data_IF_783088704564
#
_entry.id   IF_783088704564
#
_cell.length_a   1.000
_cell.length_b   1.000
_cell.length_c   1.000
_cell.angle_alpha   90.00
_cell.angle_beta   90.00
_cell.angle_gamma   90.00
#
_symmetry.space_group_name_H-M   'P 1'
#
loop_
_entity.id
_entity.type
_entity.pdbx_description
1 polymer ?
#
# COMPACT_ATOMS: atom_id res chain seq x y z
N UNK A 1 -30.52 9.60 -7.29
CA UNK A 1 -30.34 7.59 -7.50
C UNK A 1 -29.29 7.38 -6.46
N UNK A 2 -29.45 5.49 -6.15
CA UNK A 2 -28.69 5.24 -5.35
C UNK A 2 -26.90 4.71 -6.07
N UNK A 3 -25.82 5.88 -5.48
CA UNK A 3 -25.14 5.94 -6.55
C UNK A 3 -24.16 4.17 -5.83
N UNK A 4 -23.46 3.88 -7.13
CA UNK A 4 -23.00 2.51 -6.69
C UNK A 4 -21.39 3.38 -6.12
N UNK A 5 -21.16 2.11 -4.60
CA UNK A 5 -19.99 2.62 -4.05
C UNK A 5 -19.04 1.97 -4.44
N UNK A 6 -18.80 1.01 -5.17
CA UNK A 6 -17.58 0.04 -5.52
C UNK A 6 -17.30 0.44 -7.03
N UNK A 7 -15.97 0.66 -7.14
CA UNK A 7 -15.20 0.58 -8.27
C UNK A 7 -14.13 -0.37 -8.84
N UNK A 8 -14.84 -1.30 -9.64
CA UNK A 8 -13.94 -2.44 -9.99
C UNK A 8 -12.85 -2.20 -10.91
N UNK A 9 -11.51 -2.16 -10.95
CA UNK A 9 -10.37 -2.20 -12.12
C UNK A 9 -10.38 -3.66 -12.55
N UNK A 10 -10.43 -4.00 -14.20
CA UNK A 10 -9.85 -5.65 -14.47
C UNK A 10 -8.61 -5.03 -15.32
N UNK A 11 -7.90 -5.42 -14.97
CA UNK A 11 -6.58 -4.93 -16.47
C UNK A 11 -5.84 -6.15 -16.54
N UNK A 12 -5.99 -6.49 -18.16
CA UNK A 12 -4.76 -7.15 -18.62
C UNK A 12 -3.92 -6.71 -19.27
N UNK A 13 -2.83 -7.03 -18.66
CA UNK A 13 -1.69 -6.30 -19.39
C UNK A 13 0.10 -7.69 -19.87
N UNK A 14 0.41 -7.40 -21.02
CA UNK A 14 0.98 -8.90 -21.56
C UNK A 14 2.68 -8.15 -21.33
N UNK A 15 3.19 -9.05 -20.83
CA UNK A 15 4.83 -8.84 -20.29
C UNK A 15 5.70 -9.83 -21.28
N UNK A 16 6.77 -9.13 -21.50
CA UNK A 16 7.38 -9.95 -21.99
C UNK A 16 8.36 -10.57 -21.45
N UNK A 17 9.52 -11.44 -21.81
CA UNK A 17 10.05 -12.37 -20.99
C UNK A 17 10.55 -11.91 -19.96
N UNK A 18 10.54 -11.82 -18.39
CA UNK A 18 11.06 -10.98 -17.03
C UNK A 18 10.74 -11.80 -16.08
N UNK A 19 10.97 -11.48 -14.80
CA UNK A 19 11.14 -11.60 -13.59
C UNK A 19 10.63 -10.58 -12.78
N UNK A 20 9.18 -10.35 -12.71
CA UNK A 20 8.65 -9.11 -12.30
C UNK A 20 8.58 -9.12 -10.77
N UNK A 21 8.67 -10.57 -10.25
CA UNK A 21 8.46 -10.94 -8.76
C UNK A 21 9.26 -11.93 -8.24
N UNK A 22 10.29 -12.07 -7.15
CA UNK A 22 10.96 -13.70 -7.09
C UNK A 22 10.52 -13.63 -5.69
N UNK A 23 10.81 -14.76 -5.27
CA UNK A 23 11.05 -15.54 -3.79
C UNK A 23 11.96 -15.17 -3.13
N UNK A 24 12.29 -15.78 -2.08
CA UNK A 24 13.87 -15.52 -1.21
C UNK A 24 14.67 -16.94 -1.88
N UNK A 25 14.45 -18.01 -2.15
CA UNK A 25 15.21 -18.44 -3.40
C UNK A 25 15.48 -17.89 -4.79
N UNK A 26 14.79 -16.21 -4.96
CA UNK A 26 15.30 -16.02 -6.01
C UNK A 26 14.28 -16.52 -7.07
N UNK A 27 13.37 -17.65 -7.08
CA UNK A 27 12.41 -17.73 -8.22
C UNK A 27 11.26 -17.19 -8.28
N UNK A 28 11.06 -17.07 -9.37
CA UNK A 28 9.74 -15.81 -9.81
C UNK A 28 8.36 -16.72 -9.12
N UNK A 29 7.81 -15.85 -8.53
CA UNK A 29 6.92 -16.20 -7.29
C UNK A 29 5.54 -16.93 -8.51
N UNK A 30 4.71 -18.13 -8.31
CA UNK A 30 3.83 -18.43 -8.59
C UNK A 30 2.42 -19.11 -7.89
N UNK A 31 1.55 -18.97 -8.15
CA UNK A 31 0.08 -19.47 -7.69
C UNK A 31 -0.44 -21.07 -8.43
N UNK A 32 -1.01 -21.69 -7.60
CA UNK A 32 -2.05 -22.80 -8.19
C UNK A 32 -3.36 -22.36 -8.64
N UNK A 33 -3.91 -22.14 -9.88
CA UNK A 33 -5.13 -22.15 -10.55
C UNK A 33 -5.92 -22.68 -11.09
N UNK A 34 -6.77 -23.14 -10.72
CA UNK A 34 -7.46 -23.78 -11.70
C UNK A 34 -6.65 -25.13 -12.51
N UNK A 35 -6.29 -25.74 -11.18
CA UNK A 35 -5.10 -27.07 -11.50
C UNK A 35 -3.74 -26.78 -11.97
N UNK A 36 -3.86 -25.59 -12.48
CA UNK A 36 -2.38 -25.84 -13.51
C UNK A 36 -1.77 -24.16 -12.77
N UNK A 37 -0.15 -24.17 -12.64
CA UNK A 37 0.90 -22.94 -12.70
C UNK A 37 0.45 -22.22 -12.84
N UNK A 38 0.12 -20.69 -12.26
CA UNK A 38 0.36 -19.13 -12.87
C UNK A 38 1.60 -18.81 -11.82
N UNK A 39 2.08 -17.77 -13.03
CA UNK A 39 2.89 -16.78 -12.39
C UNK A 39 2.13 -15.71 -11.69
N UNK A 40 3.11 -15.06 -10.70
CA UNK A 40 1.89 -14.40 -9.39
C UNK A 40 2.66 -13.31 -9.87
N UNK A 41 2.34 -12.36 -9.41
CA UNK A 41 2.55 -10.44 -8.97
C UNK A 41 2.15 -10.81 -8.02
N UNK A 42 2.86 -10.18 -6.93
CA UNK A 42 2.46 -10.20 -5.18
C UNK A 42 1.61 -8.52 -5.45
N UNK A 43 0.71 -8.74 -4.52
CA UNK A 43 -0.09 -7.36 -4.68
C UNK A 43 0.45 -6.19 -3.82
N UNK A 44 1.45 -6.95 -2.59
CA UNK A 44 2.55 -5.44 -2.08
C UNK A 44 3.45 -5.30 -2.99
N UNK A 45 4.09 -5.83 -3.96
CA UNK A 45 5.00 -5.23 -5.10
C UNK A 45 4.48 -4.58 -5.69
N UNK A 46 3.11 -4.82 -6.47
CA UNK A 46 2.01 -3.53 -7.22
C UNK A 46 1.92 -2.87 -6.14
N UNK A 47 1.32 -2.53 -4.98
CA UNK A 47 1.14 -1.31 -4.04
C UNK A 47 2.25 -0.64 -3.98
N UNK A 48 3.52 -1.10 -3.64
CA UNK A 48 4.85 -0.53 -3.74
C UNK A 48 5.21 0.15 -5.03
N UNK A 49 5.25 -0.52 -6.14
CA UNK A 49 5.62 0.02 -7.28
C UNK A 49 4.79 1.45 -7.59
N UNK A 50 3.36 1.17 -7.50
CA UNK A 50 2.29 2.45 -7.63
C UNK A 50 3.11 3.50 -7.03
N UNK A 51 3.45 2.91 -5.58
CA UNK A 51 3.69 4.37 -4.63
C UNK A 51 4.95 4.73 -4.68
N UNK A 52 6.07 4.14 -4.96
CA UNK A 52 7.42 4.52 -4.91
C UNK A 52 8.26 3.90 -6.13
N UNK A 53 7.79 4.59 -7.51
CA UNK A 53 8.43 4.29 -8.45
C UNK A 53 10.16 3.92 -8.63
N UNK A 54 10.76 3.38 -9.35
CA UNK A 54 12.35 3.68 -9.57
C UNK A 54 12.51 4.84 -9.57
N UNK A 55 13.81 5.64 -9.13
CA UNK A 55 14.54 6.87 -9.00
C UNK A 55 14.48 7.36 -10.62
N UNK A 56 14.77 6.43 -11.64
CA UNK A 56 14.69 6.96 -13.21
C UNK A 56 13.14 7.11 -13.90
N UNK A 57 12.00 6.89 -12.77
CA UNK A 57 10.77 6.85 -13.78
C UNK A 57 10.17 8.02 -13.09
N UNK A 58 9.68 8.59 -14.06
CA UNK A 58 7.84 9.32 -13.93
C UNK A 58 7.18 9.19 -12.35
N UNK A 59 7.81 9.85 -11.49
CA UNK A 59 6.94 9.68 -10.26
C UNK A 59 5.21 9.93 -10.41
N UNK A 60 4.52 9.68 -11.11
CA UNK A 60 2.90 9.57 -11.46
C UNK A 60 2.23 9.93 -9.84
N UNK A 61 3.06 9.04 -9.06
CA UNK A 61 1.91 9.44 -7.77
C UNK A 61 1.97 10.64 -6.99
N UNK A 62 3.58 11.07 -6.78
CA UNK A 62 3.63 12.16 -6.30
C UNK A 62 3.38 13.53 -6.97
N UNK A 63 3.34 13.66 -8.71
CA UNK A 63 2.74 14.48 -9.39
C UNK A 63 1.18 14.60 -9.34
N UNK A 64 0.76 13.56 -8.97
CA UNK A 64 -0.81 13.77 -9.09
C UNK A 64 -1.85 13.80 -7.40
N UNK A 65 -1.01 12.98 -7.06
CA UNK A 65 -1.47 12.39 -5.55
C UNK A 65 -1.10 12.92 -3.90
N UNK A 66 0.05 13.83 -4.39
CA UNK A 66 1.54 13.97 -3.57
C UNK A 66 2.02 12.83 -2.70
N UNK A 67 2.95 13.54 -1.61
CA UNK A 67 4.04 12.23 -0.93
C UNK A 67 3.36 11.61 -0.51
N UNK A 68 3.78 10.38 -0.71
CA UNK A 68 3.28 8.96 -0.26
C UNK A 68 4.15 9.33 1.46
N UNK A 69 3.52 8.00 2.09
CA UNK A 69 3.80 7.94 3.55
C UNK A 69 5.69 7.19 3.33
N UNK A 70 6.16 7.79 3.85
CA UNK A 70 7.87 6.86 4.38
C UNK A 70 7.12 5.51 5.71
N UNK A 71 7.95 4.44 5.30
CA UNK A 71 7.63 3.24 5.95
C UNK A 71 9.16 2.37 6.72
N UNK A 72 9.23 2.70 7.91
CA UNK A 72 10.29 2.69 8.71
C UNK A 72 10.05 1.64 9.93
N UNK A 73 10.82 0.94 10.32
CA UNK A 73 10.96 0.48 11.71
C UNK A 73 12.17 1.08 12.65
N UNK A 74 12.68 1.41 12.02
CA UNK A 74 14.16 2.86 12.56
C UNK A 74 12.96 3.81 13.27
N UNK A 75 13.06 3.97 14.42
CA UNK A 75 12.74 5.49 15.14
C UNK A 75 13.77 6.59 14.28
N UNK A 76 15.34 6.14 14.51
CA UNK A 76 16.36 7.32 14.35
C UNK A 76 16.05 7.76 12.99
N UNK A 77 15.87 6.90 12.31
CA UNK A 77 15.57 7.20 10.11
C UNK A 77 14.12 7.73 10.14
N UNK A 78 13.19 7.38 11.20
CA UNK A 78 11.99 8.07 10.70
C UNK A 78 12.10 9.69 11.29
N UNK A 79 13.12 9.85 12.86
CA UNK A 79 13.44 11.16 13.28
C UNK A 79 13.85 11.97 12.18
N UNK A 80 15.02 11.20 11.53
CA UNK A 80 15.84 12.48 10.57
C UNK A 80 15.15 12.56 8.71
N UNK A 81 13.93 11.74 8.73
CA UNK A 81 13.14 12.37 7.60
C UNK A 81 12.19 13.43 8.27
N UNK A 82 11.68 13.17 9.35
CA UNK A 82 10.47 13.97 10.15
C UNK A 82 11.42 15.42 10.32
N UNK A 83 12.98 15.33 10.80
CA UNK A 83 13.47 16.51 10.66
C UNK A 83 14.00 16.84 9.67
N UNK A 84 14.14 16.05 8.52
CA UNK A 84 13.99 17.30 6.75
C UNK A 84 12.60 17.73 6.75
N UNK A 85 11.65 16.81 6.98
CA UNK A 85 10.14 17.37 6.18
C UNK A 85 9.69 18.71 7.27
N UNK A 86 10.01 18.64 8.54
CA UNK A 86 9.77 19.53 9.35
C UNK A 86 10.39 20.79 10.33
N UNK A 87 11.95 20.54 10.00
CA UNK A 87 12.69 21.68 10.69
C UNK A 87 12.93 23.03 10.26
N UNK A 88 11.94 23.09 9.06
CA UNK A 88 11.76 24.51 8.82
C UNK A 88 10.20 25.48 9.70
N UNK A 89 9.88 24.26 10.38
CA UNK A 89 8.36 24.87 11.15
C UNK A 89 8.50 24.84 12.62
N UNK A 90 9.74 23.39 13.34
CA UNK A 90 9.64 23.25 14.67
C UNK A 90 11.11 22.98 15.06
N UNK A 91 11.52 23.59 16.03
CA UNK A 91 12.82 22.86 16.49
C UNK A 91 12.36 21.16 16.77
N UNK A 92 14.19 20.85 16.22
CA UNK A 92 15.10 19.53 16.35
C UNK A 92 14.05 18.36 17.62
N UNK A 93 14.74 19.03 18.59
CA UNK A 93 14.28 18.39 19.73
C UNK A 93 12.50 18.33 20.19
N UNK A 94 11.39 19.25 19.53
CA UNK A 94 10.64 19.05 19.44
C UNK A 94 9.89 17.82 18.48
N UNK A 95 10.32 17.72 17.56
CA UNK A 95 10.07 16.74 16.46
C UNK A 95 10.41 15.26 16.80
N UNK A 96 11.70 14.98 17.46
CA UNK A 96 12.26 14.14 18.18
C UNK A 96 11.71 13.47 19.15
N UNK A 97 10.72 14.22 19.66
CA UNK A 97 9.51 14.13 20.89
C UNK A 97 8.19 13.86 20.27
N UNK A 98 8.19 14.39 19.34
CA UNK A 98 6.57 14.10 18.42
C UNK A 98 6.66 12.60 17.65
N UNK A 99 8.01 11.98 17.39
CA UNK A 99 7.89 11.00 16.86
C UNK A 99 8.53 9.58 18.04
N UNK A 100 8.94 10.14 19.05
CA UNK A 100 8.90 9.32 20.24
C UNK A 100 7.70 8.99 20.74
N UNK A 101 6.83 9.64 21.27
CA UNK A 101 5.22 9.93 21.49
C UNK A 101 4.45 8.97 20.77
N UNK A 102 4.75 9.48 19.57
CA UNK A 102 3.91 8.94 18.23
C UNK A 102 3.92 7.09 18.88
N UNK A 103 5.09 6.39 18.76
CA UNK A 103 5.41 5.42 18.81
C UNK A 103 4.68 4.50 20.05
N UNK A 104 5.39 5.26 21.21
CA UNK A 104 5.82 4.93 22.81
C UNK A 104 3.90 5.15 23.29
N UNK A 105 3.72 3.70 23.79
CA UNK A 105 2.38 3.85 24.78
C UNK A 105 2.24 4.63 25.69
N UNK A 106 2.02 5.56 26.13
CA UNK A 106 1.60 6.51 27.32
C UNK A 106 1.10 5.75 28.15
N UNK A 107 2.37 5.00 29.36
CA UNK A 107 1.95 4.12 30.31
C UNK A 107 1.45 5.56 31.06
N UNK A 108 0.94 5.58 32.29
CA UNK A 108 0.25 6.27 33.30
C UNK A 108 1.55 5.80 34.26
N UNK A 109 1.60 7.11 35.40
CA UNK A 109 2.54 6.27 36.75
C UNK A 109 1.59 4.92 37.71
N UNK A 110 0.58 4.88 36.91
CA UNK A 110 -0.34 3.95 38.08
C UNK A 110 -0.08 2.50 37.49
N UNK A 111 -0.07 2.44 36.42
CA UNK A 111 0.28 1.12 35.38
C UNK A 111 1.76 0.55 35.62
N UNK A 112 2.47 1.10 35.90
CA UNK A 112 3.85 0.50 36.62
C UNK A 112 3.73 -0.74 37.41
N UNK A 113 2.14 -0.90 38.02
CA UNK A 113 2.09 -1.82 39.26
C UNK A 113 1.24 -2.94 38.35
N UNK A 114 0.54 -2.74 37.31
CA UNK A 114 -0.17 -3.85 36.91
C UNK A 114 0.34 -5.50 36.37
N UNK A 115 -0.26 -6.10 36.05
CA UNK A 115 0.26 -7.43 35.22
C UNK A 115 0.30 -7.76 34.16
N UNK A 116 1.75 -8.04 33.85
CA UNK A 116 1.78 -8.79 32.03
C UNK A 116 1.40 -9.87 31.88
N UNK A 117 0.01 -10.23 31.29
CA UNK A 117 -0.78 -11.15 31.08
C UNK A 117 -1.16 -10.93 29.04
N UNK A 118 -0.26 -11.42 28.55
CA UNK A 118 -0.65 -11.92 27.35
C UNK A 118 -1.45 -11.33 25.93
N UNK A 119 -0.38 -11.07 25.15
CA UNK A 119 -0.96 -11.30 23.31
C UNK A 119 0.35 -11.69 22.67
N UNK A 120 -0.05 -12.37 21.64
CA UNK A 120 0.65 -13.59 21.44
C UNK A 120 2.24 -13.72 20.86
N UNK A 121 2.80 -14.14 21.30
CA UNK A 121 4.22 -14.61 20.33
C UNK A 121 4.02 -15.36 19.12
N UNK A 122 4.34 -14.45 17.83
CA UNK A 122 4.91 -15.29 16.79
C UNK A 122 6.49 -15.43 16.92
N UNK A 123 6.71 -16.92 17.05
CA UNK A 123 7.61 -17.57 17.01
C UNK A 123 8.24 -17.22 15.86
N UNK A 124 10.14 -17.46 16.07
CA UNK A 124 11.11 -17.83 15.56
C UNK A 124 12.46 -17.69 16.33
N UNK A 125 12.70 -18.82 17.25
CA UNK A 125 13.83 -18.66 17.58
C UNK A 125 15.33 -19.11 16.57
N UNK A 126 15.98 -18.47 16.66
CA UNK A 126 17.55 -18.32 16.87
C UNK A 126 18.50 -17.68 18.10
N UNK A 127 19.32 -18.18 18.70
CA UNK A 127 20.04 -17.32 20.10
C UNK A 127 21.96 -17.53 18.80
N UNK A 128 22.43 -16.29 19.10
CA UNK A 128 22.44 -15.41 20.67
C UNK A 128 23.00 -14.00 20.46
N UNK A 129 24.02 -13.05 20.70
CA UNK A 129 24.13 -12.99 22.46
C UNK A 129 24.19 -11.27 22.86
N UNK A 130 24.62 -11.26 23.81
CA UNK A 130 25.06 -10.00 24.42
C UNK A 130 24.91 -8.81 24.32
N UNK A 131 24.66 -7.99 25.84
CA UNK A 131 24.53 -6.87 25.85
C UNK A 131 24.15 -5.13 25.32
N UNK A 132 22.79 -5.28 24.59
CA UNK A 132 22.02 -4.56 25.08
C UNK A 132 20.58 -4.76 24.92
N UNK A 133 20.43 -3.76 25.68
CA UNK A 133 18.37 -3.68 26.15
C UNK A 133 17.99 -3.70 25.15
N UNK A 134 16.99 -4.81 24.82
CA UNK A 134 16.31 -5.40 23.83
C UNK A 134 15.33 -3.66 23.48
N UNK A 135 15.66 -2.73 22.63
CA UNK A 135 14.75 -1.93 22.04
C UNK A 135 13.52 -2.89 21.27
N UNK A 136 12.46 -2.90 22.11
CA UNK A 136 11.41 -3.71 21.45
C UNK A 136 10.99 -3.67 19.34
N UNK A 137 11.43 -4.40 19.16
CA UNK A 137 11.84 -3.75 17.58
C UNK A 137 10.38 -3.76 17.29
N UNK A 138 10.05 -2.43 16.41
CA UNK A 138 8.89 -1.92 16.25
C UNK A 138 8.59 -2.55 14.60
N UNK A 139 7.44 -2.68 14.36
CA UNK A 139 7.00 -3.20 13.07
C UNK A 139 7.64 -2.08 12.23
N UNK A 140 7.34 -2.55 10.52
CA UNK A 140 7.52 -1.80 9.63
C UNK A 140 6.22 -0.56 9.53
N UNK A 141 6.07 0.14 10.07
CA UNK A 141 4.98 1.32 10.52
C UNK A 141 5.04 2.13 9.28
N UNK A 142 3.60 2.72 8.85
CA UNK A 142 3.72 3.97 7.62
C UNK A 142 3.50 4.90 8.58
N UNK A 143 4.29 5.99 8.71
CA UNK A 143 4.57 7.03 8.60
C UNK A 143 3.85 8.48 7.91
N UNK A 144 3.18 9.82 8.40
CA UNK A 144 2.66 10.80 7.84
C UNK A 144 3.53 12.00 8.56
N UNK A 145 3.94 12.86 7.51
CA UNK A 145 4.64 14.23 7.99
C UNK A 145 3.40 14.67 8.60
N UNK A 146 2.23 15.18 8.12
CA UNK A 146 1.03 16.01 8.76
C UNK A 146 0.81 15.41 10.09
N UNK A 147 0.39 13.89 10.69
CA UNK A 147 -0.20 13.54 11.69
C UNK A 147 0.99 14.03 12.41
N UNK A 148 2.39 13.52 12.45
CA UNK A 148 3.88 14.68 13.50
C UNK A 148 3.52 16.02 13.08
N UNK A 149 3.53 17.16 12.39
CA UNK A 149 2.97 18.50 12.37
C UNK A 149 2.35 18.53 13.34
N UNK A 150 0.66 17.85 13.66
CA UNK A 150 0.04 17.81 14.37
C UNK A 150 0.19 17.68 15.81
N UNK A 151 0.92 17.09 16.17
CA UNK A 151 1.69 16.27 17.84
C UNK A 151 2.53 17.89 17.49
N UNK A 152 3.65 17.80 16.97
CA UNK A 152 4.31 18.99 17.00
C UNK A 152 3.62 20.51 17.77
N UNK A 153 2.70 21.10 16.93
CA UNK A 153 1.59 21.94 17.05
C UNK A 153 1.06 21.88 18.78
N UNK A 154 0.38 20.24 19.50
CA UNK A 154 -0.05 20.49 20.28
C UNK A 154 1.38 20.56 21.56
N UNK A 155 1.87 19.76 21.07
CA UNK A 155 3.91 19.82 22.08
C UNK A 155 3.88 21.79 22.33
N UNK A 156 3.89 22.00 21.22
CA UNK A 156 3.87 23.70 21.20
C UNK A 156 3.61 24.42 21.90
N UNK A 157 1.87 24.42 21.89
CA UNK A 157 0.97 25.11 22.83
C UNK A 157 1.07 24.34 24.38
N UNK A 158 1.20 23.46 24.58
CA UNK A 158 0.98 22.91 25.55
C UNK A 158 2.23 23.08 26.86
N UNK A 159 3.45 23.18 25.62
CA UNK A 159 4.52 23.59 26.51
C UNK A 159 4.37 25.09 27.03
N UNK A 160 3.98 25.84 26.09
CA UNK A 160 3.43 27.61 26.22
C UNK A 160 2.75 27.93 27.10
N UNK A 161 1.54 27.28 27.17
CA UNK A 161 0.63 26.85 28.44
C UNK A 161 1.05 26.37 29.80
N UNK A 162 2.43 25.67 29.59
CA UNK A 162 3.02 25.31 31.13
C UNK A 162 1.96 24.48 31.75
N UNK A 163 2.50 23.99 32.86
CA UNK A 163 1.49 23.71 34.45
C UNK A 163 0.63 25.16 35.28
N UNK A 164 -0.12 24.58 35.45
CA UNK A 164 -1.29 25.53 36.70
C UNK A 164 -1.27 25.04 37.81
N UNK A 165 -1.06 26.37 38.84
CA UNK A 165 -0.87 25.69 39.76
C UNK A 165 -1.55 24.95 41.01
N UNK A 166 -2.51 24.56 40.43
CA UNK A 166 -2.92 23.07 41.15
C UNK A 166 -2.05 22.12 40.69
N UNK A 167 -1.80 22.02 39.11
CA UNK A 167 -0.76 20.24 38.36
C UNK A 167 0.36 20.33 39.27
N UNK A 168 0.97 21.73 39.63
CA UNK A 168 2.26 21.84 39.94
C UNK A 168 2.18 21.20 41.68
N UNK A 169 1.06 21.96 42.66
CA UNK A 169 0.93 21.13 43.99
C UNK A 169 0.49 19.66 43.49
N UNK A 170 -0.05 19.22 42.66
CA UNK A 170 -0.39 17.72 42.80
C UNK A 170 0.97 16.92 42.11
N UNK A 171 1.63 17.78 41.61
CA UNK A 171 2.69 17.06 41.32
C UNK A 171 3.97 16.37 42.44
N UNK A 172 4.01 18.26 43.20
CA UNK A 172 4.52 18.49 44.38
C UNK A 172 4.46 16.82 45.12
N UNK A 173 3.23 16.57 45.88
CA UNK A 173 2.46 15.67 46.27
C UNK A 173 3.65 14.14 46.14
N UNK A 174 3.65 13.86 44.74
CA UNK A 174 4.11 12.61 43.99
C UNK A 174 5.61 12.86 44.61
N UNK A 175 5.95 13.70 44.92
CA UNK A 175 7.84 13.69 45.45
C UNK A 175 8.20 13.44 46.59
N UNK A 176 9.26 12.31 46.64
CA UNK A 176 9.70 11.11 47.00
C UNK A 176 9.18 10.02 47.65
N UNK A 177 8.16 9.53 46.37
CA UNK A 177 7.81 8.31 45.54
C UNK A 177 9.04 7.81 44.92
N UNK A 178 8.89 5.88 45.59
CA UNK A 178 9.75 5.54 44.63
C UNK A 178 9.61 4.87 43.34
N UNK A 179 10.13 4.82 42.42
CA UNK A 179 9.68 4.34 41.21
C UNK A 179 10.17 3.20 40.56
N UNK A 180 9.88 1.77 40.04
CA UNK A 180 10.93 0.94 39.43
C UNK A 180 10.48 -0.38 40.50
N UNK A 181 10.79 -1.61 39.73
CA UNK A 181 11.50 -3.38 40.75
C UNK A 181 12.35 -3.03 40.44
N UNK A 182 12.89 -4.12 41.74
CA UNK A 182 14.00 -4.60 42.16
C UNK A 182 15.57 -3.87 42.46
N UNK A 183 16.57 -3.96 41.33
CA UNK A 183 17.56 -2.85 41.23
C UNK A 183 17.64 -1.27 41.07
N UNK A 184 16.83 -1.24 40.31
CA UNK A 184 16.42 -0.02 39.37
C UNK A 184 15.33 1.20 40.15
N UNK A 185 15.62 0.86 41.71
CA UNK A 185 14.54 1.79 42.44
C UNK A 185 15.04 3.28 42.44
N UNK A 186 14.49 3.76 41.87
CA UNK A 186 14.94 5.69 41.75
C UNK A 186 13.69 5.99 42.80
N UNK A 187 14.42 7.25 43.21
CA UNK A 187 13.49 8.56 44.22
C UNK A 187 13.09 9.82 43.24
N UNK A 188 11.65 9.85 42.89
CA UNK A 188 11.44 10.87 42.43
C UNK A 188 11.52 12.01 43.03
N UNK A 189 12.51 13.25 42.06
CA UNK A 189 12.80 14.38 42.41
C UNK A 189 11.61 15.21 41.89
N UNK A 190 11.98 16.99 42.62
CA UNK A 190 11.09 17.75 41.94
C UNK A 190 10.93 18.03 40.72
N UNK A 191 11.94 17.53 39.85
CA UNK A 191 12.08 18.29 38.30
C UNK A 191 11.58 16.75 37.91
N UNK A 192 11.11 15.69 38.35
CA UNK A 192 11.01 14.40 37.75
C UNK A 192 9.49 14.63 37.92
N UNK A 193 8.93 15.03 38.78
CA UNK A 193 7.80 14.82 38.80
C UNK A 193 7.13 16.31 37.97
N UNK A 194 7.24 17.35 37.62
CA UNK A 194 6.87 18.07 37.08
C UNK A 194 7.12 17.66 35.60
N UNK A 195 8.26 17.25 35.44
CA UNK A 195 8.31 16.42 34.12
C UNK A 195 7.11 15.84 33.53
N UNK A 196 6.74 14.25 34.37
CA UNK A 196 5.78 13.44 34.63
C UNK A 196 4.39 14.39 34.30
N UNK A 197 4.08 15.36 35.08
CA UNK A 197 2.88 16.16 34.94
C UNK A 197 2.60 16.71 34.11
N UNK A 198 3.85 17.56 33.00
CA UNK A 198 3.49 18.15 31.78
C UNK A 198 3.64 16.75 30.83
N UNK A 199 4.08 15.68 30.96
CA UNK A 199 3.77 14.94 30.07
C UNK A 199 2.44 14.18 29.90
N UNK A 200 1.66 13.99 31.42
CA UNK A 200 0.56 13.20 31.28
C UNK A 200 -0.60 14.37 30.99
N UNK A 201 -0.60 15.66 30.67
CA UNK A 201 -1.08 16.84 30.65
C UNK A 201 -0.73 16.94 29.19
N UNK A 202 0.27 16.76 28.39
CA UNK A 202 0.45 15.98 26.80
C UNK A 202 -0.38 15.32 26.38
N UNK A 203 -0.03 14.26 26.92
CA UNK A 203 -0.90 12.63 26.61
C UNK A 203 -2.51 12.94 26.25
N UNK A 204 -3.29 13.74 27.71
CA UNK A 204 -4.48 13.91 27.95
C UNK A 204 -5.05 14.95 26.35
N UNK A 205 -4.12 15.74 25.96
CA UNK A 205 -4.73 16.43 25.04
C UNK A 205 -4.35 16.21 23.90
N UNK A 206 -3.20 15.01 22.89
CA UNK A 206 -3.50 14.22 22.63
C UNK A 206 -4.29 13.70 21.90
N UNK A 207 -4.97 12.78 23.59
CA UNK A 207 -6.37 11.87 23.00
C UNK A 207 -7.19 13.20 23.00
N UNK A 208 -7.88 14.51 23.38
CA UNK A 208 -8.46 15.16 22.86
C UNK A 208 -8.76 15.72 21.36
N UNK A 209 -7.29 15.56 21.20
CA UNK A 209 -6.75 15.75 19.81
C UNK A 209 -6.65 14.57 18.46
N UNK A 210 -7.49 13.34 19.02
CA UNK A 210 -7.16 12.13 18.51
C UNK A 210 -7.94 12.58 16.78
N UNK A 211 -9.14 13.06 16.87
CA UNK A 211 -9.99 13.04 15.58
C UNK A 211 -9.20 14.05 14.46
N UNK A 212 -8.52 14.87 15.09
CA UNK A 212 -7.55 16.17 14.57
C UNK A 212 -6.26 15.16 13.54
N UNK A 213 -5.50 14.41 14.77
CA UNK A 213 -4.54 13.63 14.30
C UNK A 213 -4.89 12.47 13.07
N UNK A 214 -6.17 11.91 13.31
CA UNK A 214 -6.85 10.96 12.62
C UNK A 214 -7.25 11.95 11.24
N UNK A 215 -7.80 13.03 11.57
CA UNK A 215 -8.07 13.80 9.86
C UNK A 215 -6.35 14.29 9.02
N UNK A 216 -5.31 14.39 10.06
CA UNK A 216 -4.29 14.49 9.52
C UNK A 216 -3.62 13.58 8.48
N UNK A 217 -4.35 12.42 8.62
CA UNK A 217 -3.75 11.19 7.47
C UNK A 217 -4.47 11.35 6.26
N UNK A 218 -5.68 11.98 6.28
CA UNK A 218 -5.85 11.75 4.51
C UNK A 218 -5.01 13.10 4.07
N UNK A 219 -3.95 13.31 4.22
CA UNK A 219 -2.46 14.12 3.56
C UNK A 219 -2.02 12.62 2.87
N UNK A 220 -2.15 11.56 3.54
CA UNK A 220 -1.13 10.58 3.09
C UNK A 220 -2.10 9.62 2.43
N UNK A 221 -2.27 10.10 0.95
CA UNK A 221 -3.57 8.85 0.17
C UNK A 221 -3.44 7.73 0.46
N UNK A 222 -2.07 6.87 0.50
CA UNK A 222 -1.83 5.34 0.27
C UNK A 222 -2.02 4.96 1.89
N UNK A 223 -1.83 5.38 3.04
CA UNK A 223 -2.59 5.05 4.19
C UNK A 223 -4.09 5.33 4.11
N UNK A 224 -4.62 5.87 2.72
CA UNK A 224 -6.20 5.97 2.86
C UNK A 224 -6.92 4.88 2.47
N UNK A 225 -6.40 4.42 1.25
CA UNK A 225 -5.91 3.11 0.38
C UNK A 225 -5.65 2.02 0.59
N UNK A 226 -4.42 2.24 1.33
CA UNK A 226 -3.79 0.47 1.77
C UNK A 226 -3.94 0.07 2.85
N UNK A 227 -4.19 1.54 3.68
CA UNK A 227 -4.52 1.39 5.35
C UNK A 227 -3.27 1.22 5.88
N UNK A 228 -3.78 1.22 7.26
CA UNK A 228 -1.98 1.01 8.50
C UNK A 228 -3.14 0.16 10.10
N UNK A 229 -2.13 -0.72 9.68
CA UNK A 229 -2.15 -1.01 11.27
C UNK A 229 -1.11 -0.79 12.10
N UNK A 230 -2.32 -0.45 13.41
CA UNK A 230 -0.97 0.41 14.30
C UNK A 230 -0.98 -0.87 15.68
N UNK A 231 0.05 -0.75 16.64
CA UNK A 231 0.73 -1.74 17.09
C UNK A 231 0.88 -1.42 18.47
N UNK A 232 1.01 -0.03 18.56
CA UNK A 232 1.66 0.88 19.99
C UNK A 232 1.39 2.33 19.91
N UNK A 233 1.37 2.74 20.90
CA UNK A 233 1.61 4.47 21.02
C UNK A 233 0.40 5.28 20.83
N UNK A 234 0.61 6.16 19.95
CA UNK A 234 -0.53 7.12 19.14
C UNK A 234 -0.79 6.74 17.93
N UNK A 235 -0.02 5.95 17.18
CA UNK A 235 -0.44 5.49 15.85
C UNK A 235 -2.43 5.10 15.76
N UNK A 236 -2.70 5.52 14.81
CA UNK A 236 -3.96 5.11 14.89
C UNK A 236 -4.23 3.79 13.90
N UNK A 237 -5.14 2.62 13.68
CA UNK A 237 -5.39 1.66 12.88
C UNK A 237 -6.50 2.18 12.03
N UNK A 238 -6.05 2.02 10.64
CA UNK A 238 -7.27 2.46 9.15
C UNK A 238 -7.21 1.18 8.30
N UNK A 239 -8.71 1.03 8.05
CA UNK A 239 -8.70 0.62 6.99
C UNK A 239 -8.54 1.06 5.81
N UNK A 240 -7.84 0.23 4.91
CA UNK A 240 -7.84 0.66 3.71
C UNK A 240 -9.08 0.67 2.50
N UNK A 241 -9.58 1.64 1.76
CA UNK A 241 -10.30 1.93 0.87
C UNK A 241 -10.22 0.98 -0.35
N UNK A 242 -9.29 0.49 -0.39
CA UNK A 242 -8.77 -0.23 -2.07
C UNK A 242 -7.99 -1.36 -1.24
N UNK A 243 -9.17 -2.70 -1.96
CA UNK A 243 -8.27 -3.75 -1.99
C UNK A 243 -7.62 -4.57 -3.28
N UNK A 244 -6.45 -4.64 -3.65
CA UNK A 244 -5.51 -4.83 -4.38
C UNK A 244 -5.37 -6.74 -4.87
N UNK A 245 -5.75 -7.44 -5.39
CA UNK A 245 -5.42 -8.91 -5.48
C UNK A 245 -4.20 -8.86 -6.14
N UNK A 246 -3.58 -10.08 -5.27
CA UNK A 246 -2.63 -10.98 -6.42
C UNK A 246 -2.74 -11.15 -7.83
N UNK A 247 -1.50 -10.61 -8.62
CA UNK A 247 -1.96 -10.53 -10.46
C UNK A 247 -1.26 -11.80 -10.13
N UNK A 248 -1.92 -12.81 -11.41
CA UNK A 248 -1.79 -13.67 -11.65
C UNK A 248 -2.11 -14.38 -13.34
N UNK A 249 -0.96 -14.92 -13.96
CA UNK A 249 -1.59 -14.83 -15.90
C UNK A 249 -2.74 -15.87 -15.81
N UNK A 250 -3.60 -15.26 -17.01
CA UNK A 250 -4.53 -15.85 -17.56
C UNK A 250 -4.29 -17.53 -18.40
N UNK A 251 -3.27 -17.81 -18.24
CA UNK A 251 -2.88 -18.75 -19.37
C UNK A 251 -2.25 -19.80 -18.27
N UNK A 252 -2.07 -21.23 -18.17
CA UNK A 252 -0.52 -21.80 -17.56
C UNK A 252 0.44 -20.92 -18.07
N UNK A 253 1.40 -21.13 -17.33
CA UNK A 253 2.50 -20.98 -17.60
C UNK A 253 3.11 -22.59 -17.19
N UNK A 254 4.82 -22.33 -17.83
CA UNK A 254 5.19 -23.76 -18.91
C UNK A 254 6.05 -23.90 -17.38
N UNK A 255 7.47 -24.72 -17.48
CA UNK A 255 8.34 -24.88 -16.40
C UNK A 255 9.40 -23.31 -16.66
N UNK A 256 9.23 -22.84 -15.43
CA UNK A 256 9.62 -20.96 -16.43
C UNK A 256 11.16 -21.87 -17.05
N UNK A 257 11.71 -20.54 -17.58
CA UNK A 257 12.30 -20.65 -18.51
C UNK A 257 14.01 -20.04 -17.71
N UNK A 258 14.97 -20.97 -18.23
CA UNK A 258 16.42 -20.50 -16.93
C UNK A 258 17.20 -20.64 -18.00
N UNK A 259 17.43 -18.74 -17.70
CA UNK A 259 18.70 -18.10 -18.24
C UNK A 259 19.86 -18.73 -17.28
N UNK A 260 21.11 -19.41 -18.03
CA UNK A 260 22.38 -19.38 -18.16
C UNK A 260 23.55 -18.51 -17.98
N UNK A 261 23.68 -17.77 -17.46
CA UNK A 261 24.53 -16.75 -17.53
C UNK A 261 25.73 -16.53 -16.53
N UNK A 262 26.79 -16.26 -17.35
CA UNK A 262 28.18 -16.20 -16.70
C UNK A 262 28.68 -14.67 -16.68
N UNK A 263 29.89 -14.44 -15.34
CA UNK A 263 30.57 -13.59 -15.29
C UNK A 263 32.07 -13.82 -16.11
N UNK A 264 32.58 -12.91 -16.79
CA UNK A 264 33.45 -12.67 -17.92
C UNK A 264 34.73 -11.75 -17.10
N UNK A 265 35.92 -12.17 -16.60
CA UNK A 265 37.39 -11.15 -15.85
C UNK A 265 37.90 -11.37 -17.24
N UNK A 266 37.78 -9.85 -17.65
CA UNK A 266 38.49 -8.89 -18.52
C UNK A 266 39.96 -9.15 -18.38
N UNK A 267 40.86 -9.83 -17.32
CA UNK A 267 41.85 -9.26 -16.76
C UNK A 267 42.41 -10.85 -17.09
N UNK A 268 41.72 -11.59 -17.23
CA UNK A 268 42.23 -13.39 -17.45
C UNK A 268 42.51 -13.66 -18.67
N UNK A 269 41.99 -12.68 -19.80
CA UNK A 269 41.73 -13.66 -21.39
C UNK A 269 43.73 -14.21 -21.73
N UNK A 270 44.43 -13.38 -21.42
CA UNK A 270 45.93 -13.70 -21.96
C UNK A 270 46.19 -14.89 -21.11
N UNK A 271 45.49 -15.70 -19.72
CA UNK A 271 46.27 -16.27 -18.86
C UNK A 271 46.29 -18.11 -19.96
N UNK A 272 45.15 -18.00 -21.23
CA UNK A 272 44.59 -19.30 -21.51
C UNK A 272 43.23 -19.82 -20.59
N UNK A 273 42.76 -19.06 -19.80
CA UNK A 273 41.76 -19.53 -18.44
C UNK A 273 40.66 -19.13 -19.44
N UNK A 274 40.27 -19.51 -20.33
CA UNK A 274 38.58 -19.48 -21.18
C UNK A 274 37.91 -19.93 -20.51
N UNK A 275 37.63 -19.42 -18.98
CA UNK A 275 36.94 -20.06 -17.81
C UNK A 275 35.85 -18.33 -17.22
N UNK A 276 34.69 -18.88 -17.64
CA UNK A 276 33.99 -18.48 -16.96
C UNK A 276 33.93 -17.96 -15.20
N UNK A 277 34.36 -17.14 -15.01
CA UNK A 277 34.22 -16.76 -13.06
C UNK A 277 33.38 -16.74 -12.21
N UNK A 278 32.44 -16.73 -12.86
CA UNK A 278 30.69 -17.12 -12.51
C UNK A 278 30.15 -17.78 -13.65
N UNK A 279 29.25 -18.95 -12.75
CA UNK A 279 28.33 -19.31 -13.46
C UNK A 279 26.78 -19.60 -12.68
N UNK A 280 25.71 -18.90 -13.15
CA UNK A 280 24.67 -18.85 -11.71
C UNK A 280 23.49 -19.32 -12.95
N UNK A 281 22.06 -19.25 -12.35
CA UNK A 281 20.77 -19.81 -13.48
C UNK A 281 19.94 -18.30 -12.74
N UNK A 282 19.26 -17.95 -13.44
CA UNK A 282 17.89 -16.95 -13.04
C UNK A 282 16.53 -18.06 -13.83
N UNK A 283 15.24 -17.62 -13.29
CA UNK A 283 14.16 -17.88 -13.79
C UNK A 283 13.57 -16.90 -14.46
N UNK A 284 13.07 -16.92 -15.69
CA UNK A 284 11.93 -16.30 -16.31
C UNK A 284 10.80 -16.81 -17.26
N UNK A 285 9.93 -15.59 -17.19
CA UNK A 285 8.47 -16.12 -18.12
C UNK A 285 8.06 -14.86 -18.48
N UNK A 286 7.41 -15.31 -19.92
CA UNK A 286 6.31 -14.03 -20.16
C UNK A 286 5.16 -14.85 -19.67
N UNK A 287 3.97 -13.80 -20.35
CA UNK A 287 2.74 -14.12 -20.07
C UNK A 287 1.90 -13.11 -19.69
N UNK A 288 0.51 -13.26 -20.18
CA UNK A 288 -0.79 -12.11 -19.86
C UNK A 288 -1.37 -12.30 -18.42
N UNK A 289 -1.15 -11.10 -17.86
CA UNK A 289 -1.36 -10.76 -16.54
C UNK A 289 -2.76 -10.22 -16.45
N UNK A 290 -3.46 -10.75 -15.39
CA UNK A 290 -4.86 -10.57 -15.31
C UNK A 290 -4.55 -9.53 -13.50
N UNK A 291 -5.09 -8.24 -13.69
CA UNK A 291 -4.75 -7.50 -12.30
C UNK A 291 -6.17 -7.35 -11.59
N UNK A 292 -6.64 -7.42 -10.59
CA UNK A 292 -7.82 -6.99 -10.04
C UNK A 292 -7.57 -5.82 -8.96
N UNK A 293 -8.49 -4.69 -8.63
CA UNK A 293 -8.58 -4.25 -7.65
C UNK A 293 -9.99 -3.57 -7.35
N UNK A 294 -10.05 -3.42 -6.22
CA UNK A 294 -11.68 -2.32 -5.87
C UNK A 294 -11.35 -1.31 -5.30
N UNK A 295 -12.04 -0.36 -5.56
CA UNK A 295 -11.79 0.68 -4.62
C UNK A 295 -13.31 1.14 -3.61
N UNK A 296 -13.47 1.12 -2.28
CA UNK A 296 -14.61 1.58 -2.12
C UNK A 296 -14.43 2.86 -2.09
N UNK A 297 -15.51 3.58 -2.37
CA UNK A 297 -15.42 4.95 -2.93
C UNK A 297 -15.82 5.91 -1.48
N UNK A 298 -16.78 5.48 -0.03
CA UNK A 298 -16.90 5.92 0.53
C UNK A 298 -16.64 5.69 1.75
N UNK A 299 -15.68 4.74 1.75
CA UNK A 299 -14.48 4.32 3.04
C UNK A 299 -13.32 5.59 2.61
N UNK A 300 -12.96 5.57 0.89
CA UNK A 300 -11.99 6.51 0.50
C UNK A 300 -12.21 7.62 1.02
N UNK A 301 -13.73 8.32 1.03
CA UNK A 301 -14.47 9.82 1.84
C UNK A 301 -14.19 9.82 3.41
N UNK A 302 -14.41 8.76 3.76
CA UNK A 302 -14.18 8.49 5.67
C UNK A 302 -12.46 8.72 5.87
N UNK A 303 -11.35 8.25 4.73
CA UNK A 303 -10.37 8.47 5.56
C UNK A 303 -9.34 9.54 4.59
N UNK A 304 -10.41 10.19 4.06
CA UNK A 304 -10.15 11.74 3.97
C UNK A 304 -10.58 12.75 4.74
N UNK A 305 -11.23 12.36 5.44
CA UNK A 305 -11.94 13.65 6.00
C UNK A 305 -12.86 14.37 5.41
N UNK A 306 -13.79 13.86 4.17
CA UNK A 306 -14.33 14.26 3.06
C UNK A 306 -16.00 13.86 3.82
N UNK A 307 -15.78 13.06 4.82
CA UNK A 307 -17.29 12.29 5.71
C UNK A 307 -16.95 12.08 6.72
N UNK A 308 -17.87 12.23 8.00
CA UNK A 308 -17.40 11.53 9.26
C UNK A 308 -17.44 10.10 9.36
N UNK A 309 -18.36 9.46 8.62
CA UNK A 309 -18.58 7.83 8.82
C UNK A 309 -19.13 7.48 7.47
N UNK A 310 -19.13 5.89 7.64
CA UNK A 310 -19.59 5.12 6.44
C UNK A 310 -21.26 5.61 6.26
N UNK A 311 -21.92 5.80 8.05
CA UNK A 311 -23.21 6.38 7.45
C UNK A 311 -23.58 7.50 6.50
N UNK A 312 -22.84 8.31 7.09
CA UNK A 312 -22.98 9.90 6.27
C UNK A 312 -23.44 9.88 5.09
N UNK A 313 -23.69 11.34 4.89
CA UNK A 313 -24.78 11.09 3.46
C UNK A 313 -23.18 12.15 2.98
N UNK A 314 -23.38 10.75 1.40
CA UNK A 314 -21.73 11.53 0.29
C UNK A 314 -22.32 12.57 -0.49
N UNK A 315 -21.77 13.83 -0.27
CA UNK A 315 -21.41 14.86 -1.57
C UNK A 315 -21.20 14.79 -2.60
N UNK A 316 -21.68 15.85 -3.40
CA UNK A 316 -21.09 15.75 -4.92
C UNK A 316 -19.56 15.82 -4.63
N UNK A 317 -19.44 16.84 -3.89
CA UNK A 317 -17.69 17.12 -3.95
C UNK A 317 -16.51 15.95 -3.24
N UNK A 318 -17.39 15.43 -2.42
CA UNK A 318 -17.02 13.85 -2.10
C UNK A 318 -16.73 12.84 -2.85
N UNK A 319 -17.70 12.96 -3.67
CA UNK A 319 -17.53 11.84 -4.70
C UNK A 319 -16.20 11.89 -5.63
N UNK A 320 -17.19 13.31 -6.18
CA UNK A 320 -15.85 13.69 -7.21
C UNK A 320 -14.43 13.54 -6.75
N UNK A 321 -14.10 14.05 -5.71
CA UNK A 321 -12.67 13.92 -5.47
C UNK A 321 -12.36 12.15 -5.36
N UNK A 322 -12.96 11.40 -4.61
CA UNK A 322 -13.20 9.68 -4.53
C UNK A 322 -12.53 9.32 -6.21
N UNK A 323 -13.53 10.09 -7.23
CA UNK A 323 -13.78 9.69 -8.68
C UNK A 323 -12.10 10.37 -9.25
N UNK A 324 -11.70 11.17 -9.19
CA UNK A 324 -10.27 11.89 -9.37
C UNK A 324 -9.18 10.93 -8.91
N UNK A 325 -9.47 10.22 -7.91
CA UNK A 325 -8.73 9.46 -7.12
C UNK A 325 -8.71 8.16 -7.83
N UNK A 326 -9.80 7.35 -7.86
CA UNK A 326 -9.93 6.33 -8.65
C UNK A 326 -9.55 6.35 -9.90
N UNK A 327 -9.74 7.64 -10.88
CA UNK A 327 -9.00 7.93 -12.28
C UNK A 327 -7.29 7.49 -12.40
N UNK A 328 -6.96 8.04 -11.18
CA UNK A 328 -5.38 7.95 -11.01
C UNK A 328 -5.11 6.60 -10.76
N UNK A 329 -5.60 6.11 -9.73
CA UNK A 329 -5.56 4.17 -9.59
C UNK A 329 -5.88 3.35 -10.67
N UNK A 330 -6.83 3.90 -12.00
CA UNK A 330 -7.03 3.66 -13.16
C UNK A 330 -5.40 3.20 -13.77
N UNK A 331 -5.04 4.91 -13.85
CA UNK A 331 -4.34 4.52 -14.63
C UNK A 331 -2.74 3.93 -14.32
N UNK A 332 -2.10 4.36 -13.34
CA UNK A 332 -1.25 3.45 -12.37
C UNK A 332 -1.62 2.10 -12.72
N UNK A 333 -2.69 1.17 -12.37
CA UNK A 333 -2.92 -0.34 -12.63
C UNK A 333 -2.92 -0.22 -13.79
N UNK A 334 -3.04 0.63 -15.05
CA UNK A 334 -2.87 0.14 -16.56
C UNK A 334 -1.46 0.52 -16.97
N UNK A 335 -0.32 1.67 -16.30
CA UNK A 335 0.83 1.79 -17.03
C UNK A 335 2.32 1.40 -15.61
N UNK A 336 1.63 1.05 -14.35
CA UNK A 336 3.27 0.93 -13.79
C UNK A 336 3.14 -0.65 -13.86
N UNK A 337 4.92 -1.08 -13.56
CA UNK A 337 5.33 -2.24 -13.81
C UNK A 337 6.02 -2.51 -12.36
N UNK A 338 6.01 -3.65 -11.91
CA UNK A 338 7.15 -3.69 -10.78
C UNK A 338 8.86 -3.34 -10.89
N UNK A 339 9.96 -2.49 -10.47
CA UNK A 339 10.80 -2.56 -10.44
C UNK A 339 12.07 -3.53 -10.61
N UNK A 340 11.56 -4.62 -10.19
CA UNK A 340 12.26 -6.41 -10.24
C UNK A 340 12.87 -6.40 -11.36
N UNK A 341 14.01 -7.06 -11.37
CA UNK A 341 14.67 -7.12 -12.37
C UNK A 341 14.44 -6.83 -13.88
N UNK A 342 14.00 -5.44 -13.68
CA UNK A 342 13.80 -4.35 -14.97
C UNK A 342 14.87 -3.86 -15.72
N UNK A 343 16.08 -3.66 -15.33
CA UNK A 343 17.66 -3.49 -15.60
C UNK A 343 18.21 -4.59 -16.22
N UNK A 344 17.63 -6.01 -16.37
CA UNK A 344 18.03 -6.54 -17.28
C UNK A 344 17.20 -7.16 -18.12
N UNK A 345 15.88 -7.36 -17.82
CA UNK A 345 14.86 -7.53 -18.95
C UNK A 345 13.66 -6.78 -19.75
N UNK A 346 13.77 -5.72 -19.12
CA UNK A 346 12.82 -4.29 -19.52
C UNK A 346 11.14 -4.22 -20.22
N UNK A 347 11.18 -5.06 -19.06
CA UNK A 347 9.32 -5.50 -19.41
C UNK A 347 8.30 -4.30 -19.13
N UNK A 348 8.96 -3.08 -19.68
CA UNK A 348 8.14 -1.74 -19.46
C UNK A 348 6.77 -1.84 -20.28
N UNK A 349 5.84 -2.46 -19.91
CA UNK A 349 4.98 -2.57 -21.32
C UNK A 349 3.62 -2.30 -20.62
N UNK A 350 2.63 -1.05 -21.08
CA UNK A 350 1.44 -0.90 -20.44
C UNK A 350 0.44 -1.73 -20.93
N UNK A 351 -0.42 -1.46 -20.32
CA UNK A 351 -1.65 -2.53 -20.92
C UNK A 351 -2.79 -2.57 -21.80
N UNK A 352 -3.18 -3.89 -22.37
CA UNK A 352 -3.48 -3.58 -23.49
C UNK A 352 -4.98 -3.51 -23.81
N UNK A 353 -5.66 -3.90 -22.09
CA UNK A 353 -7.19 -4.25 -21.97
C UNK A 353 -7.86 -3.96 -20.68
N UNK A 354 -8.70 -3.37 -20.53
CA UNK A 354 -8.65 -3.08 -19.27
C UNK A 354 -10.63 -2.88 -18.93
N UNK A 355 -11.60 -3.34 -18.58
CA UNK A 355 -12.84 -3.35 -17.66
C UNK A 355 -12.47 -2.18 -16.88
N UNK A 356 -13.59 -1.12 -16.59
CA UNK A 356 -14.00 -0.46 -14.83
C UNK A 356 -15.21 -0.76 -15.15
N UNK A 357 -15.91 -0.87 -13.95
CA UNK A 357 -17.65 -1.20 -13.44
C UNK A 357 -17.33 -0.37 -12.23
N UNK A 358 -18.92 0.11 -12.00
CA UNK A 358 -19.19 0.47 -10.94
C UNK A 358 -20.30 -0.56 -10.12
N UNK A 359 -20.51 -0.47 -9.25
CA UNK A 359 -21.02 -2.20 -8.70
C UNK A 359 -21.36 -1.27 -7.07
N UNK A 360 -22.25 -2.32 -6.70
CA UNK A 360 -22.71 -2.19 -5.27
C UNK A 360 -21.98 -2.95 -4.10
N UNK A 361 -21.32 -4.29 -5.26
CA UNK A 361 -20.37 -4.90 -4.05
C UNK A 361 -18.95 -5.23 -4.49
N UNK A 362 -17.82 -5.35 -4.16
CA UNK A 362 -16.60 -5.71 -5.01
C UNK A 362 -16.54 -7.09 -5.49
N UNK A 363 -16.66 -7.00 -7.20
CA UNK A 363 -16.46 -8.49 -7.75
C UNK A 363 -15.38 -8.74 -8.58
N UNK A 364 -14.61 -9.68 -8.32
CA UNK A 364 -13.66 -10.11 -9.35
C UNK A 364 -14.19 -10.88 -10.11
N UNK A 365 -13.24 -10.89 -11.56
CA UNK A 365 -13.34 -11.73 -12.30
C UNK A 365 -12.39 -12.68 -12.93
N UNK A 366 -11.27 -13.10 -12.03
CA UNK A 366 -10.30 -14.41 -12.16
C UNK A 366 -10.67 -15.56 -12.62
N UNK A 367 -12.29 -15.52 -11.90
CA UNK A 367 -12.67 -17.22 -12.16
C UNK A 367 -12.81 -17.28 -14.00
N UNK A 368 -13.23 -16.10 -14.53
CA UNK A 368 -12.90 -16.04 -15.90
C UNK A 368 -11.72 -16.96 -16.72
N UNK A 369 -10.74 -16.92 -15.45
CA UNK A 369 -9.54 -17.61 -15.71
C UNK A 369 -9.16 -19.25 -15.26
N UNK A 370 -10.03 -19.67 -14.53
CA UNK A 370 -9.89 -20.63 -13.53
C UNK A 370 -9.46 -21.57 -14.79
N UNK A 371 -10.16 -22.47 -15.89
CA UNK A 371 -9.72 -23.00 -16.67
C UNK A 371 -9.01 -21.94 -17.37
N UNK A 372 -7.11 -22.59 -17.67
CA UNK A 372 -6.37 -21.55 -18.48
C UNK A 372 -6.78 -21.44 -19.73
N UNK A 373 -6.55 -20.02 -20.01
CA UNK A 373 -6.62 -19.86 -21.56
C UNK A 373 -5.79 -20.35 -22.66
N UNK A 374 -6.57 -20.90 -23.46
CA UNK A 374 -5.62 -21.65 -24.40
C UNK A 374 -5.22 -20.88 -25.97
N UNK A 375 -4.07 -21.09 -26.21
CA UNK A 375 -3.56 -20.33 -27.25
C UNK A 375 -4.60 -20.07 -28.37
N UNK A 376 -4.32 -18.74 -28.69
CA UNK A 376 -4.84 -18.29 -29.94
C UNK A 376 -4.44 -19.28 -31.05
N UNK A 377 -5.57 -18.80 -32.23
CA UNK A 377 -5.07 -20.20 -33.88
C UNK A 377 -3.93 -18.94 -34.27
N UNK A 378 -3.88 -18.06 -34.26
CA UNK A 378 -2.56 -17.64 -35.09
C UNK A 378 -1.60 -17.50 -33.49
N UNK A 379 -1.70 -18.10 -32.93
CA UNK A 379 -0.56 -18.05 -32.15
C UNK A 379 -1.01 -16.58 -30.84
N UNK A 380 -0.61 -16.35 -29.41
CA UNK A 380 -0.68 -15.48 -28.66
C UNK A 380 -2.12 -16.10 -27.33
N UNK A 381 -1.67 -15.08 -26.46
CA UNK A 381 -2.74 -15.50 -25.10
C UNK A 381 -3.37 -14.48 -24.82
N UNK A 382 -3.45 -13.51 -25.50
CA UNK A 382 -3.49 -11.72 -25.29
C UNK A 382 -5.26 -11.43 -25.52
N UNK A 383 -5.88 -12.01 -26.76
CA UNK A 383 -6.68 -11.88 -27.68
C UNK A 383 -7.45 -12.98 -27.05
N UNK A 384 -7.58 -13.95 -26.55
CA UNK A 384 -8.42 -14.78 -25.67
C UNK A 384 -8.45 -14.72 -24.32
N UNK A 385 -7.47 -14.28 -24.04
CA UNK A 385 -8.09 -13.64 -22.77
C UNK A 385 -8.97 -12.31 -22.36
N UNK A 386 -8.73 -11.43 -23.62
CA UNK A 386 -9.38 -10.12 -23.48
C UNK A 386 -11.05 -11.08 -23.51
N UNK A 387 -11.35 -11.26 -24.60
CA UNK A 387 -12.50 -12.03 -25.35
C UNK A 387 -13.14 -12.67 -24.08
N UNK A 388 -12.48 -13.57 -23.25
CA UNK A 388 -12.86 -14.66 -22.04
C UNK A 388 -13.17 -13.74 -21.17
N UNK A 389 -12.22 -12.56 -20.51
CA UNK A 389 -12.76 -11.60 -19.81
C UNK A 389 -14.38 -10.92 -20.16
N UNK A 390 -14.64 -10.53 -20.79
CA UNK A 390 -15.83 -9.62 -21.08
C UNK A 390 -16.47 -10.53 -21.56
N UNK A 391 -16.63 -11.74 -21.98
CA UNK A 391 -17.92 -12.64 -22.03
C UNK A 391 -17.82 -13.07 -20.31
N UNK A 392 -17.17 -13.58 -19.61
CA UNK A 392 -17.63 -13.74 -18.20
C UNK A 392 -18.36 -12.59 -17.25
N UNK A 393 -17.49 -10.91 -17.95
CA UNK A 393 -18.08 -10.03 -17.24
C UNK A 393 -19.72 -10.00 -17.99
N UNK A 394 -20.23 -10.44 -18.66
CA UNK A 394 -21.33 -10.31 -19.46
C UNK A 394 -22.24 -11.54 -19.22
N UNK A 395 -21.63 -12.59 -18.88
CA UNK A 395 -22.35 -13.53 -18.16
C UNK A 395 -22.65 -13.60 -16.85
N UNK A 396 -21.59 -12.86 -15.81
CA UNK A 396 -21.79 -12.95 -14.45
C UNK A 396 -22.99 -11.44 -15.00
N UNK A 397 -22.99 -10.97 -14.85
CA UNK A 397 -23.97 -9.44 -15.03
C UNK A 397 -25.33 -9.94 -15.29
N UNK A 398 -25.35 -11.05 -16.66
CA UNK A 398 -27.06 -11.60 -16.81
C UNK A 398 -27.58 -12.41 -15.95
N UNK A 399 -26.64 -13.42 -15.40
CA UNK A 399 -26.96 -14.21 -14.42
C UNK A 399 -27.59 -13.90 -12.87
N UNK A 400 -26.86 -12.66 -12.38
CA UNK A 400 -26.66 -12.44 -11.07
C UNK A 400 -27.94 -11.43 -10.94
N UNK A 401 -28.18 -10.99 -12.38
CA UNK A 401 -29.05 -9.75 -12.50
C UNK A 401 -28.42 -8.55 -12.06
N UNK A 402 -27.10 -8.27 -12.01
CA UNK A 402 -26.35 -7.14 -11.81
C UNK A 402 -26.36 -5.79 -12.48
N UNK A 403 -26.59 -4.94 -12.18
CA UNK A 403 -26.57 -3.38 -12.88
C UNK A 403 -25.28 -2.48 -12.80
N UNK A 404 -24.53 -3.04 -13.07
CA UNK A 404 -23.40 -2.43 -13.43
C UNK A 404 -23.13 -1.55 -14.44
N UNK A 405 -22.32 -0.36 -14.37
CA UNK A 405 -22.13 0.92 -15.33
C UNK A 405 -20.91 0.40 -15.26
N UNK A 406 -20.79 -0.10 -16.80
CA UNK A 406 -19.23 -0.38 -17.31
C UNK A 406 -18.66 0.12 -18.28
N UNK A 407 -17.48 0.13 -18.54
CA UNK A 407 -16.74 0.76 -20.09
C UNK A 407 -15.43 -0.04 -19.64
N UNK A 408 -14.97 -0.15 -21.07
CA UNK A 408 -14.25 -0.94 -21.36
C UNK A 408 -12.88 -0.14 -22.53
N UNK A 409 -11.39 0.11 -22.50
CA UNK A 409 -10.26 0.36 -22.65
C UNK A 409 -9.67 -0.96 -23.55
N UNK A 410 -9.74 -0.51 -25.21
CA UNK A 410 -8.86 -1.55 -25.74
C UNK A 410 -7.61 -1.12 -26.96
N UNK A 411 -6.75 -1.63 -26.76
CA UNK A 411 -5.65 -1.35 -27.72
C UNK A 411 -5.56 -1.53 -28.61
N UNK A 412 -6.46 -1.05 -30.01
CA UNK A 412 -6.98 -1.11 -31.30
C UNK A 412 -8.17 -2.30 -31.43
N UNK A 413 -8.47 -2.78 -32.49
CA UNK A 413 -9.94 -3.54 -33.51
C UNK A 413 -9.34 -4.64 -33.16
N UNK A 414 -8.56 -4.81 -34.49
CA UNK A 414 -7.74 -5.96 -34.67
C UNK A 414 -7.48 -6.72 -33.58
N UNK A 415 -7.01 -6.68 -32.32
CA UNK A 415 -6.87 -7.60 -31.33
C UNK A 415 -8.19 -8.45 -30.57
N UNK A 416 -9.40 -7.52 -30.81
CA UNK A 416 -10.35 -7.68 -30.62
C UNK A 416 -10.75 -9.30 -32.12
N UNK A 417 -10.84 -9.35 -33.16
CA UNK A 417 -11.63 -10.03 -34.20
C UNK A 417 -10.14 -10.85 -34.34
N UNK A 418 -9.25 -10.50 -34.27
CA UNK A 418 -7.76 -11.91 -34.45
C UNK A 418 -8.02 -13.42 -33.68
N UNK A 419 -8.67 -13.26 -32.68
CA UNK A 419 -8.46 -14.40 -31.61
C UNK A 419 -10.13 -15.25 -31.88
N UNK A 420 -11.05 -14.54 -31.72
CA UNK A 420 -12.25 -15.76 -31.52
C UNK A 420 -13.49 -14.78 -32.26
N UNK A 421 -14.12 -14.95 -33.03
CA UNK A 421 -15.08 -14.33 -33.51
C UNK A 421 -17.13 -14.07 -32.56
N UNK A 422 -16.65 -13.90 -31.83
CA UNK A 422 -17.48 -13.28 -30.75
C UNK A 422 -17.34 -12.13 -30.76
N UNK A 423 -19.46 -11.80 -30.69
CA UNK A 423 -19.78 -10.43 -30.69
C UNK A 423 -19.44 -9.63 -29.88
N UNK A 424 -18.47 -8.05 -29.74
CA UNK A 424 -18.56 -7.40 -28.46
C UNK A 424 -19.85 -7.41 -27.93
N UNK A 425 -19.80 -7.36 -26.37
CA UNK A 425 -20.81 -7.30 -25.41
C UNK A 425 -21.60 -5.84 -25.44
N UNK A 426 -22.71 -6.20 -26.01
CA UNK A 426 -23.88 -5.01 -25.77
C UNK A 426 -24.10 -3.85 -24.86
N UNK A 427 -23.62 -4.22 -23.67
CA UNK A 427 -24.12 -3.76 -22.64
C UNK A 427 -22.96 -2.87 -21.94
N UNK A 428 -21.48 -3.64 -22.83
CA UNK A 428 -20.10 -2.61 -22.51
C UNK A 428 -19.59 -1.56 -23.42
N UNK A 429 -19.82 -0.60 -22.68
CA UNK A 429 -18.77 0.42 -23.75
C UNK A 429 -17.91 0.39 -24.21
N UNK A 430 -16.85 0.88 -25.18
CA UNK A 430 -15.28 0.48 -25.78
C UNK A 430 -15.05 1.60 -25.61
N UNK A 431 -14.10 1.99 -25.43
CA UNK A 431 -12.82 3.07 -25.90
C UNK A 431 -11.31 2.91 -26.52
N UNK A 432 -11.10 3.46 -27.46
CA UNK A 432 -9.90 3.37 -27.86
C UNK A 432 -8.82 3.97 -27.09
N UNK A 433 -9.15 5.34 -26.26
CA UNK A 433 -7.59 5.55 -25.91
C UNK A 433 -8.30 5.21 -24.07
N UNK A 434 -6.85 5.35 -22.84
CA UNK A 434 -7.22 5.33 -21.66
C UNK A 434 -7.83 6.58 -20.92
N UNK A 435 -7.42 7.54 -21.80
CA UNK A 435 -7.51 8.57 -21.18
C UNK A 435 -9.24 9.54 -21.59
N UNK A 436 -9.95 8.91 -22.65
CA UNK A 436 -11.47 8.50 -22.72
C UNK A 436 -12.36 7.81 -21.49
N UNK A 437 -11.86 6.58 -21.12
CA UNK A 437 -12.19 5.29 -20.43
C UNK A 437 -11.73 6.92 -18.47
N UNK A 438 -10.51 6.74 -18.43
CA UNK A 438 -10.05 7.77 -17.21
C UNK A 438 -11.35 9.39 -17.25
N UNK A 439 -12.29 9.53 -18.08
CA UNK A 439 -12.91 10.61 -17.97
C UNK A 439 -14.08 9.95 -18.20
N UNK A 440 -14.46 9.03 -18.32
CA UNK A 440 -15.91 8.54 -17.55
C UNK A 440 -15.91 7.80 -16.10
N UNK A 441 -14.60 7.41 -15.89
CA UNK A 441 -15.09 7.30 -14.20
C UNK A 441 -14.65 8.43 -13.38
N UNK A 442 -14.50 9.72 -13.98
CA UNK A 442 -14.87 11.31 -13.10
C UNK A 442 -15.91 12.06 -13.20
N UNK A 443 -16.85 11.18 -14.08
CA UNK A 443 -18.33 11.06 -14.77
C UNK A 443 -18.88 10.21 -13.73
N UNK A 444 -18.67 9.57 -13.27
CA UNK A 444 -19.49 8.41 -12.56
C UNK A 444 -19.78 7.73 -13.24
N UNK A 445 -19.26 7.42 -14.48
CA UNK A 445 -20.02 5.98 -15.20
C UNK A 445 -20.70 6.63 -16.28
N UNK A 446 -20.94 8.32 -16.40
CA UNK A 446 -21.98 9.22 -16.96
C UNK A 446 -20.79 9.26 -18.59
N UNK A 447 -21.99 8.49 -19.38
CA UNK A 447 -20.96 8.56 -21.17
C UNK A 447 -21.11 9.77 -22.13
#
# INVERSE_FOLDING_TARGET
MNSKNFVNFHVLISHSPSCLNRDDSNMQKTAMFGGVTRVRISSQSLKRAMRRPPETGLNYWAEHLGDPSFRTRSLEKAKAELIAALGGEFDRELIEEAATRFVRTVKSLEDAGGDAEEAPAAANDEAADDGKEAEKQLAVAPWVNNEIREICRILKEVKAQGLSDEEKEKAFKKVGKSVGKGKDKRTLTKEDCLAVALSDKIAKRLEESAELIRSAIGGALDIALFGRMATSGLMTSVDGAMAVAHVITTHAVEPQDVDWFTAVDDLTEDSGEMGAGHLNTQQFSAGVFYRYASLNLKQLQVNLGLIGDMKATETAESRARALEIAKHLFHMLATVVPSAMQGRHAAFNPADFAIVSFSDQPISLANAFEAPVQRGRNGGYLSPSMVELAEYWRRLNSAYGLNETAAAFRFGDELWESGVKKPWPHKLAAFDTLSKLESWITRDGQG
#
